data_IF_310017725332
#
_entry.id   IF_310017725332
#
_cell.length_a   1.000
_cell.length_b   1.000
_cell.length_c   1.000
_cell.angle_alpha   90.00
_cell.angle_beta   90.00
_cell.angle_gamma   90.00
#
_symmetry.space_group_name_H-M   'P 1'
#
loop_
_entity.id
_entity.type
_entity.pdbx_description
1 polymer ?
#
# COMPACT_ATOMS: atom_id res chain seq x y z
N UNK A 1 1.36 -17.03 12.40
CA UNK A 1 1.99 -16.05 12.74
C UNK A 1 2.02 -15.88 10.95
N UNK A 2 1.04 -15.43 10.46
CA UNK A 2 1.08 -15.22 8.46
C UNK A 2 1.12 -13.31 8.83
N UNK A 3 2.57 -13.12 8.33
CA UNK A 3 2.36 -11.61 8.16
C UNK A 3 1.88 -11.76 6.45
N UNK A 4 1.11 -10.31 6.56
CA UNK A 4 0.79 -9.71 5.56
C UNK A 4 1.83 -9.35 4.16
N UNK A 5 1.71 -10.54 3.90
CA UNK A 5 2.91 -11.03 2.68
C UNK A 5 2.15 -9.81 1.39
N UNK A 6 1.56 -8.94 1.02
CA UNK A 6 1.40 -8.02 -0.05
C UNK A 6 2.27 -7.68 -0.51
N UNK A 7 3.64 -8.40 0.02
CA UNK A 7 4.89 -8.52 -1.25
C UNK A 7 4.89 -9.25 -2.03
N UNK A 8 4.57 -10.68 -1.80
CA UNK A 8 4.49 -11.44 -2.81
C UNK A 8 3.57 -11.62 -4.51
N UNK A 9 3.18 -10.90 -4.39
CA UNK A 9 2.68 -10.37 -5.59
C UNK A 9 3.50 -9.43 -6.49
N UNK A 10 4.11 -8.44 -5.85
CA UNK A 10 5.13 -7.46 -5.87
C UNK A 10 6.58 -7.78 -6.20
N UNK A 11 6.79 -8.69 -5.20
CA UNK A 11 7.98 -9.45 -4.77
C UNK A 11 9.32 -8.34 -5.12
N UNK A 12 8.85 -7.13 -4.29
CA UNK A 12 10.36 -5.92 -4.34
C UNK A 12 11.63 -6.54 -4.05
N UNK A 13 12.32 -5.89 -4.62
CA UNK A 13 13.81 -5.91 -4.13
C UNK A 13 14.13 -5.16 -3.00
N UNK A 14 15.33 -5.06 -2.37
CA UNK A 14 15.34 -4.68 -1.20
C UNK A 14 15.73 -3.17 -1.08
N UNK A 15 15.79 -2.64 -2.20
CA UNK A 15 15.33 -0.78 -2.21
C UNK A 15 14.38 -0.45 -2.89
N UNK A 16 13.66 -1.18 -3.28
CA UNK A 16 12.09 -1.21 -4.10
C UNK A 16 10.97 -1.17 -2.90
N UNK A 17 10.38 0.04 -3.43
CA UNK A 17 8.73 0.42 -2.77
C UNK A 17 8.20 1.02 -3.14
N UNK A 18 7.10 1.11 -3.32
CA UNK A 18 5.75 1.11 -3.76
C UNK A 18 4.70 2.56 -2.70
N UNK A 19 4.34 3.63 -3.14
CA UNK A 19 3.62 4.50 -2.71
C UNK A 19 1.97 4.70 -3.37
N UNK A 20 1.33 4.24 -2.49
CA UNK A 20 -0.39 4.69 -3.50
C UNK A 20 -0.96 5.74 -2.58
N UNK A 21 -1.95 6.35 -2.98
CA UNK A 21 -2.90 6.97 -2.61
C UNK A 21 -4.51 6.61 -3.25
N UNK A 22 -5.88 6.16 -2.36
CA UNK A 22 -6.56 6.03 -2.87
C UNK A 22 -7.62 7.24 -2.70
N UNK A 23 -6.57 8.53 -2.96
CA UNK A 23 -7.77 9.79 -2.87
C UNK A 23 -8.68 9.54 -3.62
N UNK A 24 -9.90 9.54 -3.42
CA UNK A 24 -11.55 10.22 -3.67
C UNK A 24 -12.23 9.16 -4.39
N UNK A 25 -12.26 8.35 -5.15
CA UNK A 25 -12.82 7.54 -6.07
C UNK A 25 -13.01 6.17 -5.62
N UNK A 26 -13.83 6.35 -4.77
CA UNK A 26 -14.42 4.61 -4.53
C UNK A 26 -14.48 3.68 -5.05
N UNK A 27 -14.89 4.23 -6.90
CA UNK A 27 -15.34 2.87 -7.71
C UNK A 27 -13.76 2.53 -8.46
N UNK A 28 -12.84 3.06 -8.25
CA UNK A 28 -11.38 2.50 -8.76
C UNK A 28 -10.94 1.86 -7.87
N UNK A 29 -11.46 0.71 -7.23
CA UNK A 29 -10.84 -0.23 -6.07
C UNK A 29 -9.68 0.21 -5.62
N UNK A 30 -8.72 -0.82 -4.73
CA UNK A 30 -7.68 -0.71 -3.77
C UNK A 30 -6.48 -0.59 -4.41
N UNK A 31 -5.62 0.32 -5.15
CA UNK A 31 -4.15 -0.07 -5.56
C UNK A 31 -4.61 -0.18 -6.88
N UNK A 32 -5.59 0.71 -7.86
CA UNK A 32 -5.59 0.88 -8.95
C UNK A 32 -4.35 1.42 -9.74
N UNK A 33 -3.60 2.66 -8.75
CA UNK A 33 -2.57 3.33 -9.25
C UNK A 33 -1.05 3.33 -8.35
N UNK A 34 -0.10 2.85 -8.35
CA UNK A 34 0.89 3.44 -7.52
C UNK A 34 2.27 4.16 -8.13
N UNK A 35 3.24 4.73 -6.78
CA UNK A 35 4.23 5.12 -7.60
C UNK A 35 5.12 3.92 -7.07
N UNK A 36 6.21 3.32 -8.29
CA UNK A 36 7.60 3.09 -7.77
C UNK A 36 8.35 3.13 -7.99
N UNK A 37 9.32 3.25 -6.96
CA UNK A 37 10.85 4.13 -6.29
C UNK A 37 12.17 2.84 -6.34
N UNK A 38 12.61 2.87 -6.66
CA UNK A 38 14.22 2.54 -6.57
C UNK A 38 14.29 1.34 -7.53
N UNK A 39 15.66 1.31 -7.74
CA UNK A 39 16.58 0.51 -8.70
C UNK A 39 15.79 -0.35 -9.58
N UNK A 40 14.51 -0.99 -9.18
CA UNK A 40 13.87 -2.19 -10.04
C UNK A 40 12.62 -1.38 -10.44
N UNK A 41 12.58 -0.16 -10.29
CA UNK A 41 10.84 0.09 -10.40
C UNK A 41 10.44 0.34 -11.85
N UNK A 42 11.41 0.34 -12.70
CA UNK A 42 11.26 0.55 -14.35
C UNK A 42 10.80 -1.29 -14.63
N UNK A 43 11.46 -2.28 -14.41
CA UNK A 43 11.20 -3.26 -14.36
C UNK A 43 9.76 -3.96 -13.97
N UNK A 44 9.36 -3.48 -12.71
CA UNK A 44 8.11 -3.91 -11.84
C UNK A 44 7.11 -4.35 -12.98
N UNK A 45 7.35 -3.89 -14.34
CA UNK A 45 6.00 -3.77 -14.99
C UNK A 45 6.36 -5.68 -15.59
N UNK A 46 6.85 -5.68 -15.90
CA UNK A 46 7.47 -6.97 -16.44
C UNK A 46 7.11 -8.07 -15.98
N UNK A 47 7.27 -8.23 -14.22
CA UNK A 47 7.00 -9.02 -13.20
C UNK A 47 5.38 -8.57 -12.66
N UNK A 48 4.96 -7.77 -12.89
CA UNK A 48 3.52 -7.47 -12.85
C UNK A 48 2.27 -8.63 -14.08
N UNK A 49 2.97 -7.97 -14.83
CA UNK A 49 2.20 -8.44 -16.70
C UNK A 49 2.56 -9.69 -16.57
N UNK A 50 3.36 -10.73 -15.73
CA UNK A 50 3.20 -12.49 -15.27
C UNK A 50 3.14 -12.80 -13.94
N UNK A 51 2.00 -11.79 -13.51
CA UNK A 51 1.48 -12.05 -11.57
C UNK A 51 -0.23 -13.03 -12.70
N UNK A 52 -0.09 -13.88 -11.84
CA UNK A 52 -1.43 -14.42 -12.18
C UNK A 52 -2.95 -13.41 -11.61
N UNK A 53 -2.70 -12.68 -10.80
CA UNK A 53 -3.38 -11.77 -10.18
C UNK A 53 -4.22 -10.54 -10.66
N UNK A 54 -2.73 -10.48 -12.06
CA UNK A 54 -2.68 -9.17 -12.55
C UNK A 54 -3.52 -9.51 -13.77
N UNK A 55 -4.49 -8.64 -13.85
CA UNK A 55 -5.09 -8.27 -15.37
C UNK A 55 -4.61 -7.71 -16.43
N UNK A 56 -3.91 -6.90 -16.10
CA UNK A 56 -3.29 -6.13 -17.09
C UNK A 56 -2.38 -4.54 -16.31
N UNK A 57 -1.30 -4.55 -16.60
CA UNK A 57 -0.48 -3.01 -15.81
C UNK A 57 -0.24 -2.69 -17.22
N UNK A 58 0.04 -1.32 -16.78
CA UNK A 58 0.53 -0.36 -17.66
C UNK A 58 1.09 0.92 -16.75
N UNK A 59 2.85 1.30 -17.70
CA UNK A 59 3.31 2.14 -17.02
C UNK A 59 2.85 3.65 -17.82
N UNK A 60 1.84 4.46 -16.91
CA UNK A 60 1.58 6.06 -16.95
C UNK A 60 2.82 7.19 -17.70
N UNK A 61 3.66 7.23 -16.04
CA UNK A 61 4.35 8.12 -16.25
C UNK A 61 5.62 7.69 -15.42
N UNK A 62 6.95 8.27 -16.43
CA UNK A 62 8.41 7.92 -15.67
C UNK A 62 9.11 9.16 -15.36
N UNK A 63 9.17 9.42 -14.07
CA UNK A 63 10.35 9.87 -13.61
C UNK A 63 11.53 9.31 -13.15
N UNK A 64 12.67 10.61 -13.23
CA UNK A 64 14.42 10.14 -12.94
C UNK A 64 13.78 9.10 -11.65
N UNK A 65 13.21 9.47 -10.50
CA UNK A 65 13.30 8.83 -9.45
C UNK A 65 12.40 7.88 -9.18
N UNK A 66 10.94 7.92 -9.94
CA UNK A 66 9.85 6.95 -9.93
C UNK A 66 8.99 6.82 -11.11
N UNK A 67 8.35 5.58 -11.15
CA UNK A 67 7.47 5.23 -12.17
C UNK A 67 5.98 5.26 -11.66
N UNK A 68 4.51 5.31 -11.95
CA UNK A 68 3.44 5.70 -12.02
C UNK A 68 2.95 4.30 -12.36
N UNK A 69 2.65 3.62 -11.90
CA UNK A 69 1.69 2.26 -12.67
C UNK A 69 0.26 2.09 -12.58
N UNK A 70 -0.46 1.55 -13.10
CA UNK A 70 -1.84 1.57 -13.47
C UNK A 70 -2.09 0.03 -13.55
N UNK A 71 -2.47 -0.57 -12.63
CA UNK A 71 -2.89 -2.30 -12.28
C UNK A 71 -4.20 -2.31 -12.07
N UNK A 72 -4.71 -3.10 -13.21
CA UNK A 72 -5.71 -3.69 -12.95
C UNK A 72 -5.84 -5.10 -12.39
N UNK A 73 -6.53 -5.42 -11.15
CA UNK A 73 -6.34 -7.14 -10.32
C UNK A 73 -7.54 -7.71 -11.22
N UNK A 74 -7.17 -8.97 -11.47
CA UNK A 74 -8.20 -10.00 -11.59
C UNK A 74 -9.31 -9.91 -10.22
N UNK A 75 -10.45 -10.48 -10.51
CA UNK A 75 -11.92 -9.88 -9.67
C UNK A 75 -11.98 -11.26 -9.23
N UNK A 76 -10.82 -12.56 -8.99
CA UNK A 76 -10.75 -13.33 -8.19
C UNK A 76 -9.31 -13.75 -7.30
N UNK A 77 -8.70 -11.58 -6.96
CA UNK A 77 -7.69 -12.08 -5.94
C UNK A 77 -7.76 -12.59 -5.35
N UNK A 78 -6.89 -13.34 -4.66
CA UNK A 78 -6.92 -13.78 -3.36
C UNK A 78 -5.68 -13.67 -2.23
N UNK A 79 -5.79 -14.29 -1.12
CA UNK A 79 -4.62 -14.00 -0.09
C UNK A 79 -4.95 -12.39 0.58
N UNK A 80 -3.74 -12.08 1.32
CA UNK A 80 -3.47 -10.93 1.82
C UNK A 80 -4.24 -9.85 1.26
N UNK A 81 -4.18 -9.25 0.00
CA UNK A 81 -4.27 -8.39 -0.59
C UNK A 81 -6.05 -8.39 -0.71
N UNK A 82 -6.12 -9.80 -1.03
CA UNK A 82 -7.82 -9.43 -0.99
C UNK A 82 -8.31 -9.56 0.32
N UNK A 83 -8.07 -9.95 0.76
CA UNK A 83 -8.07 -9.79 2.83
C UNK A 83 -8.71 -8.40 3.19
N UNK A 84 -7.22 -7.71 2.50
CA UNK A 84 -7.32 -6.45 2.84
C UNK A 84 -8.22 -5.64 1.86
N UNK A 85 -8.12 -5.69 0.83
CA UNK A 85 -9.41 -4.89 0.11
C UNK A 85 -10.65 -5.29 0.64
N UNK A 86 -11.19 -6.45 0.88
CA UNK A 86 -12.22 -6.82 1.28
C UNK A 86 -12.73 -6.04 2.85
N UNK A 87 -11.52 -6.12 3.66
CA UNK A 87 -11.67 -5.45 4.90
C UNK A 87 -11.70 -4.23 5.10
N UNK A 88 -11.06 -3.25 4.24
CA UNK A 88 -11.17 -1.96 3.85
C UNK A 88 -12.76 -1.40 3.99
N UNK A 89 -13.35 -2.04 2.66
CA UNK A 89 -14.72 -2.19 2.16
C UNK A 89 -15.62 -2.49 3.23
N UNK A 90 -14.98 -3.43 3.67
CA UNK A 90 -16.61 -3.75 5.35
C UNK A 90 -16.74 -2.50 6.02
N UNK A 91 -15.53 -1.94 5.98
CA UNK A 91 -15.40 -1.04 7.13
C UNK A 91 -15.98 0.49 6.67
N UNK A 92 -16.26 0.95 5.32
CA UNK A 92 -16.00 2.13 4.26
C UNK A 92 -14.86 2.76 5.17
N UNK A 93 -13.49 2.28 4.52
CA UNK A 93 -12.35 3.14 5.26
C UNK A 93 -11.90 3.44 4.10
N UNK A 94 -11.00 4.58 3.99
CA UNK A 94 -10.52 5.33 2.99
C UNK A 94 -9.14 5.21 2.95
N UNK A 95 -8.08 4.56 2.16
CA UNK A 95 -6.93 4.84 2.42
C UNK A 95 -6.19 5.81 1.38
N UNK A 96 -5.92 6.66 2.71
CA UNK A 96 -5.22 7.83 2.26
C UNK A 96 -3.73 8.24 1.93
N UNK A 97 -3.45 6.98 2.41
CA UNK A 97 -1.97 6.72 1.73
C UNK A 97 -1.60 5.25 2.18
N UNK A 98 -0.87 4.47 1.05
CA UNK A 98 0.06 3.56 1.45
C UNK A 98 1.71 3.22 1.22
N UNK A 99 1.97 2.80 1.94
CA UNK A 99 3.43 2.69 1.60
C UNK A 99 4.22 0.82 1.52
N UNK A 100 4.39 0.20 0.49
CA UNK A 100 4.98 -1.17 0.69
C UNK A 100 5.98 -1.36 0.18
N UNK A 101 7.10 -2.05 0.90
CA UNK A 101 8.26 -2.58 0.47
C UNK A 101 8.29 -4.52 1.11
N UNK A 102 9.34 -4.54 0.38
CA UNK A 102 9.96 -6.18 0.82
C UNK A 102 9.27 -6.77 2.02
N UNK A 103 9.33 -6.16 3.01
CA UNK A 103 9.29 -6.49 5.04
C UNK A 103 8.33 -5.80 5.34
N UNK A 104 7.75 -4.63 4.84
CA UNK A 104 6.45 -4.22 6.00
C UNK A 104 5.17 -3.46 4.64
N UNK A 105 4.17 -3.81 5.08
CA UNK A 105 2.76 -2.78 4.35
C UNK A 105 2.51 -1.70 5.80
N UNK A 106 2.54 -0.57 5.03
CA UNK A 106 1.88 0.59 6.07
C UNK A 106 1.40 1.56 5.42
N UNK A 107 -0.39 1.53 6.15
CA UNK A 107 -1.33 2.36 5.54
C UNK A 107 -1.86 3.44 6.45
N UNK A 108 -2.04 4.48 5.57
CA UNK A 108 -2.79 5.62 6.56
C UNK A 108 -4.62 5.34 5.85
N UNK A 109 -5.10 4.87 7.22
CA UNK A 109 -6.73 4.85 6.87
C UNK A 109 -7.09 6.20 7.27
N UNK A 110 -8.23 6.83 7.04
CA UNK A 110 -10.01 7.32 7.34
C UNK A 110 -10.73 6.43 7.30
N UNK A 111 -11.48 6.51 8.38
CA UNK A 111 -12.79 6.00 9.02
C UNK A 111 -14.00 6.88 8.84
N UNK A 112 -15.03 6.28 8.53
CA UNK A 112 -16.35 7.51 8.54
C UNK A 112 -16.35 8.05 9.78
N UNK A 113 -16.59 6.88 10.68
CA UNK A 113 -17.13 7.01 12.12
C UNK A 113 -16.14 5.98 13.25
N UNK A 114 -16.09 6.31 14.41
CA UNK A 114 -15.51 6.10 15.73
C UNK A 114 -15.53 4.68 15.91
N UNK A 115 -16.85 4.39 15.14
CA UNK A 115 -17.01 3.08 15.83
C UNK A 115 -16.62 1.83 14.18
N UNK A 116 -16.66 2.37 13.16
CA UNK A 116 -16.67 1.53 11.87
C UNK A 116 -15.18 1.26 12.68
N UNK A 117 -14.08 2.57 12.86
CA UNK A 117 -12.02 2.10 13.24
C UNK A 117 -12.59 0.83 14.20
N UNK A 118 -13.25 1.37 15.43
CA UNK A 118 -13.69 -0.09 16.36
C UNK A 118 -14.19 -1.26 16.19
N UNK A 119 -14.71 -1.52 15.09
CA UNK A 119 -15.18 -2.81 14.75
C UNK A 119 -13.97 -3.28 13.65
N UNK A 120 -13.51 -2.56 12.83
CA UNK A 120 -11.99 -2.86 12.44
C UNK A 120 -10.88 -3.16 13.20
N UNK A 121 -10.95 -2.31 14.47
CA UNK A 121 -9.97 -3.28 15.48
C UNK A 121 -10.54 -4.58 16.23
N UNK A 122 -12.00 -5.32 16.13
CA UNK A 122 -12.32 -6.10 16.43
C UNK A 122 -12.07 -7.30 15.14
N UNK A 123 -12.08 -6.89 14.27
CA UNK A 123 -12.52 -8.24 13.08
C UNK A 123 -11.11 -8.19 12.88
N UNK A 124 -9.83 -7.36 12.87
CA UNK A 124 -8.61 -8.25 12.59
C UNK A 124 -7.69 -8.61 13.45
N UNK A 125 -7.48 -9.39 13.40
CA UNK A 125 -6.78 -10.81 14.43
C UNK A 125 -5.87 -9.91 15.07
N UNK A 126 -5.55 -9.08 16.00
CA UNK A 126 -4.29 -8.54 16.17
C UNK A 126 -2.45 -9.02 16.04
N UNK A 127 -2.56 -10.04 16.28
CA UNK A 127 -1.24 -10.76 16.58
C UNK A 127 -0.54 -10.39 15.01
N UNK A 128 -0.97 -9.51 14.00
CA UNK A 128 0.08 -9.74 12.76
C UNK A 128 -0.40 -8.45 12.36
N UNK A 129 -0.53 -6.91 13.09
CA UNK A 129 -0.97 -5.52 13.10
C UNK A 129 -0.07 -4.55 14.09
N UNK A 130 0.87 -3.98 13.68
CA UNK A 130 0.97 -3.05 14.18
C UNK A 130 0.17 -1.20 14.37
N UNK A 131 -0.73 -1.58 14.87
CA UNK A 131 -1.25 0.09 14.57
C UNK A 131 -1.15 0.96 15.57
N UNK A 132 -0.66 1.65 15.07
CA UNK A 132 -0.48 3.38 15.27
C UNK A 132 -0.92 4.72 15.19
N UNK A 133 -1.65 5.29 16.55
CA UNK A 133 -2.59 6.01 16.11
C UNK A 133 -1.64 7.49 16.11
N UNK A 134 -1.93 8.27 14.48
CA UNK A 134 -1.06 9.30 14.20
C UNK A 134 -1.87 10.65 14.77
N UNK A 135 -1.08 11.30 15.19
CA UNK A 135 -1.86 12.67 14.96
C UNK A 135 -1.83 13.45 13.52
N UNK A 136 -2.52 14.26 13.17
CA UNK A 136 -2.60 15.33 11.92
C UNK A 136 -1.09 15.50 11.28
N UNK A 137 -0.17 15.89 12.18
CA UNK A 137 1.43 15.98 12.13
C UNK A 137 1.93 14.93 11.82
N UNK A 138 1.62 13.78 12.45
CA UNK A 138 2.37 12.71 12.59
C UNK A 138 2.22 11.47 10.73
N UNK A 139 1.22 12.10 10.42
CA UNK A 139 0.38 11.50 9.47
C UNK A 139 0.69 12.27 7.79
N UNK A 140 0.93 13.77 8.34
CA UNK A 140 2.12 14.65 7.67
C UNK A 140 3.22 14.09 7.35
N UNK A 141 3.41 13.69 8.45
CA UNK A 141 5.58 13.09 8.36
C UNK A 141 5.46 12.12 7.47
N UNK A 142 4.31 11.04 7.94
CA UNK A 142 4.65 9.83 7.14
C UNK A 142 4.25 10.09 5.75
N UNK A 143 3.08 10.75 5.29
CA UNK A 143 3.16 11.14 3.71
C UNK A 143 4.21 11.60 3.11
N UNK A 144 4.92 12.55 3.72
CA UNK A 144 5.78 13.27 3.47
C UNK A 144 7.28 12.44 3.06
N UNK A 145 7.51 11.79 3.92
CA UNK A 145 8.83 10.46 3.75
C UNK A 145 9.62 11.18 4.43
N UNK A 146 9.59 12.64 5.30
CA UNK A 146 10.51 13.17 6.22
C UNK A 146 11.20 12.72 7.26
N UNK A 147 10.54 10.99 8.01
CA UNK A 147 11.21 10.30 8.63
C UNK A 147 12.69 9.84 8.21
N UNK A 148 12.94 10.07 6.88
CA UNK A 148 14.46 9.53 6.54
C UNK A 148 15.41 10.95 6.52
N UNK A 149 14.96 12.25 7.17
CA UNK A 149 16.15 13.37 7.11
C UNK A 149 16.84 13.33 8.62
N UNK A 150 16.67 12.18 9.58
CA UNK A 150 16.94 12.28 10.56
C UNK A 150 17.46 11.09 11.20
N UNK A 151 18.11 10.84 10.59
CA UNK A 151 18.56 9.01 10.57
C UNK A 151 19.81 8.84 9.84
N UNK A 152 20.40 10.03 9.59
CA UNK A 152 21.96 10.48 8.77
C UNK A 152 22.57 11.65 9.96
N UNK A 153 22.91 11.68 10.70
CA UNK A 153 23.65 12.96 11.62
C UNK A 153 23.80 12.21 12.84
N UNK A 154 24.61 10.90 12.91
CA UNK A 154 25.51 11.13 13.92
C UNK A 154 26.98 9.71 13.75
N UNK A 155 28.07 10.33 13.95
CA UNK A 155 29.36 10.13 14.09
C UNK A 155 29.52 9.13 12.67
#
# INVERSE_FOLDING_TARGET
>A
MQELDLARPLSLGPATYLEFATLGEPETGILPRFWAYGPEREALAERLETDPEVEAVSQRIVRDDRVQYSVRWDTNLTGDLAHFIETIRAHDAIVLFGRADQTFWRCLLQFPAKSSLLDFFADYELDLLTIEHHSPQQAHTFVSGVERRTSTSDD
#
